data_IF_967425319195
#
_entry.id   IF_967425319195
#
_cell.length_a   1.000
_cell.length_b   1.000
_cell.length_c   1.000
_cell.angle_alpha   90.00
_cell.angle_beta   90.00
_cell.angle_gamma   90.00
#
_symmetry.space_group_name_H-M   'P 1'
#
loop_
_entity.id
_entity.type
_entity.pdbx_description
1 polymer ?
#
# COMPACT_ATOMS: atom_id res chain seq x y z
N UNK A 1 6.13 -2.24 33.18
CA UNK A 1 6.06 -3.08 31.96
C UNK A 1 4.57 -2.54 31.02
N UNK A 2 4.71 -1.79 30.04
CA UNK A 2 3.63 -0.89 29.67
C UNK A 2 3.34 -1.77 28.50
N UNK A 3 1.40 -1.85 28.27
CA UNK A 3 0.72 -2.52 27.52
C UNK A 3 0.41 -2.23 26.20
N UNK A 4 1.00 -2.31 25.55
CA UNK A 4 0.83 -1.98 23.86
C UNK A 4 -0.79 -2.30 23.43
N UNK A 5 -1.58 -1.33 23.84
CA UNK A 5 -2.96 -1.58 23.18
C UNK A 5 -3.19 -1.46 21.76
N UNK A 6 -2.87 -2.61 21.14
CA UNK A 6 -3.52 -2.15 19.06
C UNK A 6 -4.91 -1.45 18.90
N UNK A 7 -4.48 -0.59 18.63
CA UNK A 7 -6.17 0.11 18.15
C UNK A 7 -6.37 -0.65 17.12
N UNK A 8 -7.60 -1.36 16.85
CA UNK A 8 -8.27 -2.31 16.01
C UNK A 8 -9.50 -1.25 15.75
N UNK A 9 -8.90 -0.20 14.91
CA UNK A 9 -9.62 0.25 13.72
C UNK A 9 -10.70 -0.80 12.99
N UNK A 10 -12.04 -0.26 13.22
CA UNK A 10 -12.99 -0.82 12.68
C UNK A 10 -13.31 -0.71 10.94
N UNK A 11 -13.10 -1.90 10.73
CA UNK A 11 -13.25 -1.83 9.24
C UNK A 11 -14.72 -2.68 8.97
N UNK A 12 -15.36 -1.15 8.43
CA UNK A 12 -16.96 -1.66 7.96
C UNK A 12 -17.53 -2.43 7.08
N UNK A 13 -18.17 -3.86 6.79
CA UNK A 13 -18.75 -4.38 5.95
C UNK A 13 -19.81 -3.83 6.18
N UNK A 14 -19.97 -2.96 4.61
CA UNK A 14 -20.86 -2.47 3.75
C UNK A 14 -20.92 -2.75 2.32
N UNK A 15 -21.69 -3.82 1.74
CA UNK A 15 -21.76 -3.92 0.15
C UNK A 15 -22.29 -5.50 0.31
N UNK A 16 -23.73 -5.66 0.79
CA UNK A 16 -24.01 -7.32 0.30
C UNK A 16 -25.26 -7.12 0.40
N UNK A 17 -25.78 -6.24 -0.72
CA UNK A 17 -27.48 -6.39 -0.59
C UNK A 17 -27.81 -5.85 -1.95
N UNK A 18 -27.48 -5.87 -2.85
CA UNK A 18 -28.02 -5.66 -4.55
C UNK A 18 -27.15 -6.80 -5.18
N UNK A 19 -28.78 -7.51 -5.48
CA UNK A 19 -28.56 -8.79 -6.94
C UNK A 19 -29.62 -9.89 -6.89
N UNK A 20 -30.48 -9.97 -5.59
CA UNK A 20 -31.61 -10.83 -5.78
C UNK A 20 -33.52 -10.91 -6.09
N UNK A 21 -33.21 -9.83 -6.92
CA UNK A 21 -34.82 -9.21 -7.34
C UNK A 21 -35.39 -9.63 -8.25
N UNK A 22 -34.70 -9.84 -9.48
CA UNK A 22 -35.47 -10.04 -11.09
C UNK A 22 -35.22 -11.05 -11.23
N UNK A 23 -35.53 -12.43 -10.88
CA UNK A 23 -35.97 -13.49 -11.93
C UNK A 23 -37.07 -13.82 -12.38
N UNK A 24 -38.26 -12.95 -12.64
CA UNK A 24 -39.58 -13.13 -12.57
C UNK A 24 -40.66 -12.54 -13.96
N UNK A 25 -39.48 -11.94 -14.54
CA UNK A 25 -40.38 -11.14 -15.68
C UNK A 25 -39.18 -11.79 -17.27
N UNK A 26 -40.34 -12.79 -18.02
CA UNK A 26 -40.31 -12.84 -19.39
C UNK A 26 -39.22 -13.92 -19.97
N UNK A 27 -39.73 -14.76 -19.90
CA UNK A 27 -39.82 -15.66 -21.29
C UNK A 27 -40.74 -15.82 -22.31
N UNK A 28 -40.97 -14.63 -22.50
CA UNK A 28 -41.08 -14.59 -23.99
C UNK A 28 -40.79 -13.59 -25.30
N UNK A 29 -39.87 -13.54 -25.80
CA UNK A 29 -39.64 -13.58 -27.38
C UNK A 29 -38.44 -13.70 -27.98
N UNK A 30 -38.49 -14.47 -29.43
CA UNK A 30 -37.27 -15.30 -30.04
C UNK A 30 -35.98 -14.84 -30.63
N UNK A 31 -35.50 -13.16 -30.14
CA UNK A 31 -34.41 -13.17 -30.12
C UNK A 31 -33.59 -12.56 -29.26
N UNK A 32 -34.08 -13.22 -27.89
CA UNK A 32 -33.48 -13.15 -26.27
C UNK A 32 -32.70 -13.75 -26.13
N UNK A 33 -31.77 -15.08 -26.82
CA UNK A 33 -30.61 -15.57 -26.72
C UNK A 33 -29.15 -14.75 -26.42
N UNK A 34 -29.37 -13.85 -27.54
CA UNK A 34 -28.11 -13.75 -27.73
C UNK A 34 -27.55 -12.25 -26.99
N UNK A 35 -28.71 -11.79 -26.23
CA UNK A 35 -28.94 -10.40 -25.63
C UNK A 35 -28.31 -11.22 -23.68
N UNK A 36 -28.95 -12.31 -23.65
CA UNK A 36 -29.08 -13.45 -22.62
C UNK A 36 -27.38 -13.80 -22.38
N UNK A 37 -26.69 -14.13 -23.24
CA UNK A 37 -25.14 -14.29 -23.82
C UNK A 37 -24.41 -13.36 -23.63
N UNK A 38 -24.55 -12.21 -24.09
CA UNK A 38 -23.92 -11.08 -23.33
C UNK A 38 -23.76 -10.73 -21.76
N UNK A 39 -25.24 -10.06 -21.41
CA UNK A 39 -25.19 -10.07 -20.01
C UNK A 39 -24.64 -10.81 -19.30
N UNK A 40 -24.85 -12.21 -19.73
CA UNK A 40 -23.95 -13.33 -18.47
C UNK A 40 -22.24 -13.05 -18.99
N UNK A 41 -21.62 -12.92 -20.31
CA UNK A 41 -20.06 -12.59 -20.38
C UNK A 41 -19.77 -11.48 -19.52
N UNK A 42 -20.75 -10.29 -19.47
CA UNK A 42 -20.36 -8.87 -18.89
C UNK A 42 -20.32 -8.97 -17.55
N UNK A 43 -21.89 -10.24 -17.01
CA UNK A 43 -21.44 -10.37 -15.04
C UNK A 43 -20.25 -11.22 -14.99
N UNK A 44 -19.81 -11.80 -15.62
CA UNK A 44 -18.76 -12.71 -15.34
C UNK A 44 -17.44 -11.86 -15.60
N UNK A 45 -17.36 -10.72 -16.22
CA UNK A 45 -16.21 -10.23 -16.27
C UNK A 45 -16.11 -8.92 -14.90
N UNK A 46 -17.60 -8.57 -14.79
CA UNK A 46 -18.01 -7.86 -13.38
C UNK A 46 -16.73 -8.90 -12.16
N UNK A 47 -17.34 -9.47 -12.01
CA UNK A 47 -16.90 -10.44 -10.91
C UNK A 47 -15.58 -10.88 -11.12
N UNK A 48 -14.86 -11.07 -12.41
CA UNK A 48 -13.37 -11.13 -12.44
C UNK A 48 -12.74 -9.90 -11.83
N UNK A 49 -13.44 -8.78 -12.30
CA UNK A 49 -12.74 -7.44 -12.16
C UNK A 49 -13.03 -7.09 -10.43
N UNK A 50 -13.51 -7.76 -10.00
CA UNK A 50 -13.88 -7.48 -8.34
C UNK A 50 -13.12 -8.26 -7.83
N UNK A 51 -12.90 -9.47 -8.25
CA UNK A 51 -12.26 -9.86 -7.67
C UNK A 51 -10.52 -10.06 -7.37
N UNK A 52 -9.99 -9.33 -8.71
CA UNK A 52 -9.15 -8.74 -9.17
C UNK A 52 -8.45 -7.51 -8.34
N UNK A 53 -9.63 -6.82 -8.50
CA UNK A 53 -9.81 -5.54 -7.66
C UNK A 53 -9.66 -5.84 -5.90
N UNK A 54 -10.28 -6.95 -5.72
CA UNK A 54 -9.78 -7.32 -3.71
C UNK A 54 -8.48 -7.75 -3.70
N UNK A 55 -8.32 -8.89 -4.79
CA UNK A 55 -6.83 -9.55 -4.76
C UNK A 55 -5.81 -7.88 -4.19
N UNK A 56 -5.51 -7.02 -5.43
CA UNK A 56 -4.64 -6.16 -5.74
C UNK A 56 -4.87 -5.27 -4.02
N UNK A 57 -5.69 -4.94 -3.35
CA UNK A 57 -6.21 -4.56 -2.63
C UNK A 57 -5.60 -5.00 -1.09
N UNK A 58 -5.86 -6.40 -1.27
CA UNK A 58 -4.94 -7.16 -0.16
C UNK A 58 -3.48 -7.07 -0.23
N UNK A 59 -3.47 -6.87 -1.78
CA UNK A 59 -1.88 -7.23 -1.77
C UNK A 59 -1.10 -5.61 -1.18
N UNK A 60 -1.31 -4.70 -1.47
CA UNK A 60 -1.20 -3.39 -1.54
C UNK A 60 -1.00 -3.21 -0.23
N UNK A 61 -2.19 -3.07 0.48
CA UNK A 61 -2.33 -3.43 2.02
C UNK A 61 -1.46 -4.54 2.77
N UNK A 62 -1.27 -5.38 2.15
CA UNK A 62 -0.36 -5.86 2.90
C UNK A 62 1.24 -5.87 2.63
N UNK A 63 1.32 -5.13 1.08
CA UNK A 63 3.18 -4.23 0.97
C UNK A 63 2.86 -2.97 1.65
N UNK A 64 1.98 -2.43 2.38
CA UNK A 64 2.34 -1.33 2.91
C UNK A 64 2.22 -1.82 4.44
N UNK A 65 2.02 -3.09 4.97
CA UNK A 65 1.65 -3.32 6.72
C UNK A 65 3.76 -3.90 6.16
N UNK A 66 4.19 -4.12 5.25
CA UNK A 66 5.54 -4.70 5.21
C UNK A 66 6.59 -3.83 4.92
N UNK A 67 6.00 -2.09 4.17
CA UNK A 67 6.80 -1.34 4.61
C UNK A 67 6.75 -0.84 5.82
N UNK A 68 5.72 -0.48 6.64
CA UNK A 68 5.66 -0.15 7.81
C UNK A 68 6.92 -1.11 8.89
N UNK A 69 6.47 -2.32 8.64
CA UNK A 69 7.14 -3.38 9.58
C UNK A 69 8.79 -3.02 9.42
N UNK A 70 9.19 -2.93 8.11
CA UNK A 70 10.62 -2.75 7.84
C UNK A 70 11.53 -1.79 8.45
N UNK A 71 10.59 -0.28 7.93
CA UNK A 71 10.68 0.99 8.77
C UNK A 71 11.12 1.02 10.16
N UNK A 72 9.95 0.36 10.92
CA UNK A 72 10.26 -0.10 12.50
C UNK A 72 11.63 -0.85 12.99
N UNK A 73 11.86 -1.93 12.28
CA UNK A 73 13.02 -2.58 12.58
C UNK A 73 14.37 -2.02 11.96
N UNK A 74 14.43 -1.53 10.76
CA UNK A 74 15.48 -0.36 10.57
C UNK A 74 15.75 0.47 11.59
N UNK A 75 14.63 1.37 11.99
CA UNK A 75 14.81 2.03 13.08
C UNK A 75 15.36 1.75 14.47
N UNK A 76 15.41 0.36 14.77
CA UNK A 76 15.88 -0.53 16.21
C UNK A 76 16.82 -1.12 16.24
N UNK A 77 17.46 -0.99 14.56
CA UNK A 77 19.17 -1.27 13.89
C UNK A 77 19.94 -0.26 14.12
N UNK A 78 19.40 0.87 13.67
CA UNK A 78 20.09 2.04 13.84
C UNK A 78 20.65 2.80 14.93
N UNK A 79 19.47 2.81 16.09
CA UNK A 79 19.53 3.26 17.55
C UNK A 79 20.34 2.47 18.14
N UNK A 80 20.54 0.71 17.64
CA UNK A 80 21.53 0.09 18.52
C UNK A 80 22.97 0.27 17.90
N UNK A 81 23.13 0.38 16.81
CA UNK A 81 24.15 1.02 15.97
C UNK A 81 24.77 2.25 16.40
N UNK A 82 24.12 3.34 16.44
CA UNK A 82 24.39 4.71 17.54
C UNK A 82 25.01 4.55 18.67
N UNK A 83 24.13 3.88 19.48
CA UNK A 83 24.93 3.70 20.55
C UNK A 83 26.21 2.66 20.93
N UNK A 84 26.52 1.84 19.93
CA UNK A 84 27.06 1.07 20.05
C UNK A 84 28.40 2.06 19.33
N UNK A 85 28.29 2.95 18.16
CA UNK A 85 29.03 4.23 17.82
C UNK A 85 29.56 4.86 18.81
N UNK A 86 28.62 5.26 19.90
CA UNK A 86 28.75 6.58 19.94
C UNK A 86 29.64 5.69 21.59
N UNK A 87 29.51 4.57 22.07
CA UNK A 87 29.92 3.77 23.18
C UNK A 87 31.73 3.32 22.69
N UNK A 88 32.01 3.44 21.48
CA UNK A 88 33.25 3.35 20.98
C UNK A 88 33.93 4.13 21.02
N UNK A 89 33.52 5.56 20.42
CA UNK A 89 34.32 7.00 20.25
C UNK A 89 34.31 7.60 21.67
N UNK A 90 33.17 7.04 22.78
CA UNK A 90 33.74 7.24 24.60
C UNK A 90 34.77 7.07 24.81
N UNK A 91 34.76 5.44 24.56
CA UNK A 91 36.02 4.46 25.08
C UNK A 91 37.34 4.68 24.21
N UNK A 92 37.61 5.52 22.75
CA UNK A 92 38.64 5.59 22.54
C UNK A 92 38.95 6.78 22.83
N UNK A 93 38.49 7.75 23.13
CA UNK A 93 38.60 9.02 23.88
C UNK A 93 39.22 8.92 25.29
N UNK A 94 38.13 8.23 25.91
CA UNK A 94 38.72 7.39 27.30
C UNK A 94 40.02 7.19 27.03
N UNK A 95 40.65 6.38 26.56
CA UNK A 95 42.24 5.62 26.62
C UNK A 95 43.06 6.72 25.95
N UNK A 96 42.45 7.38 25.00
CA UNK A 96 43.98 8.51 24.38
C UNK A 96 44.11 9.36 25.72
N UNK A 97 43.71 9.47 26.57
CA UNK A 97 43.39 10.61 27.75
C UNK A 97 43.01 11.84 27.26
N UNK A 98 42.07 11.98 26.10
CA UNK A 98 41.67 13.35 25.78
C UNK A 98 40.31 13.27 26.44
N UNK A 99 39.88 14.60 27.30
CA UNK A 99 38.51 14.55 28.56
C UNK A 99 37.87 14.59 27.39
N UNK A 100 36.68 14.00 27.91
CA UNK A 100 35.35 13.80 26.57
C UNK A 100 34.90 15.15 26.63
N UNK A 101 35.14 16.45 27.82
CA UNK A 101 34.87 17.83 27.89
C UNK A 101 35.61 18.98 26.74
N UNK A 102 36.73 18.00 25.57
CA UNK A 102 36.98 18.85 24.43
C UNK A 102 35.93 18.58 23.44
N UNK A 103 35.99 20.16 22.75
CA UNK A 103 35.27 20.46 22.02
C UNK A 103 35.12 19.40 20.59
N UNK A 104 36.36 19.25 20.19
CA UNK A 104 36.73 18.03 19.09
C UNK A 104 36.01 16.26 19.36
N UNK A 105 36.21 16.26 20.60
CA UNK A 105 34.65 15.09 20.27
C UNK A 105 33.45 15.17 20.44
N UNK A 106 33.46 16.06 20.53
CA UNK A 106 31.38 16.62 20.86
C UNK A 106 31.09 16.94 18.97
N UNK A 107 32.22 17.78 18.01
CA UNK A 107 31.83 17.91 17.20
C UNK A 107 32.14 16.56 16.20
N UNK A 108 32.75 15.45 16.52
CA UNK A 108 32.51 14.15 15.75
C UNK A 108 31.53 13.36 16.03
N UNK A 109 30.78 13.87 17.30
CA UNK A 109 29.91 12.77 17.78
C UNK A 109 28.53 13.68 16.84
N UNK A 110 28.35 15.09 16.85
CA UNK A 110 27.48 15.82 16.50
C UNK A 110 27.45 15.36 14.82
N UNK A 111 28.88 15.51 14.24
CA UNK A 111 28.94 14.61 12.87
C UNK A 111 28.10 13.98 12.12
N UNK A 112 28.53 12.14 13.26
CA UNK A 112 28.05 10.93 13.35
C UNK A 112 26.20 11.06 13.22
N UNK A 113 25.51 12.23 14.54
CA UNK A 113 24.07 12.48 14.24
C UNK A 113 23.58 13.01 13.04
N UNK A 114 24.18 13.79 12.64
CA UNK A 114 24.07 14.80 11.26
C UNK A 114 23.79 13.97 10.25
N UNK A 115 24.88 12.73 9.89
CA UNK A 115 25.01 12.04 8.54
C UNK A 115 23.65 10.59 9.44
N UNK A 116 23.47 10.17 10.46
CA UNK A 116 22.71 9.55 11.09
C UNK A 116 21.06 10.03 10.52
N UNK A 117 20.95 11.59 10.07
CA UNK A 117 19.56 12.02 10.17
C UNK A 117 19.24 12.16 8.61
N UNK A 118 20.79 12.14 8.36
CA UNK A 118 20.33 12.15 6.53
C UNK A 118 20.25 11.32 6.17
N UNK A 119 20.42 9.98 6.29
CA UNK A 119 20.38 8.84 5.96
C UNK A 119 18.82 8.74 6.22
N UNK A 120 18.02 8.99 7.62
CA UNK A 120 16.73 9.21 8.01
C UNK A 120 16.07 9.35 7.32
N UNK A 121 15.79 10.98 6.61
CA UNK A 121 15.55 11.81 5.56
C UNK A 121 15.23 11.14 4.30
N UNK A 122 16.51 10.38 3.82
CA UNK A 122 16.69 9.67 2.82
C UNK A 122 15.53 8.44 2.36
N UNK A 123 15.46 7.42 3.69
CA UNK A 123 14.76 6.55 4.05
C UNK A 123 13.15 6.81 4.24
N UNK A 124 12.78 8.08 4.50
CA UNK A 124 11.36 8.59 5.04
C UNK A 124 11.05 8.57 3.36
N UNK A 125 12.08 9.51 2.65
CA UNK A 125 11.64 10.18 1.09
C UNK A 125 11.63 8.56 0.18
N UNK A 126 12.09 7.94 0.68
CA UNK A 126 12.06 6.22 -0.22
C UNK A 126 10.75 5.81 -0.06
N UNK A 127 10.77 5.89 1.30
CA UNK A 127 9.20 4.86 1.67
C UNK A 127 7.86 5.80 1.27
N UNK A 128 8.23 7.32 1.27
CA UNK A 128 6.88 7.79 0.59
C UNK A 128 7.14 7.66 -0.71
N UNK A 129 7.77 7.70 -1.29
CA UNK A 129 7.54 7.28 -2.95
C UNK A 129 7.53 6.18 -3.08
N UNK A 130 7.33 4.56 -2.42
CA UNK A 130 7.51 3.43 -2.10
C UNK A 130 5.22 3.44 -2.37
N UNK A 131 5.18 4.40 -0.88
CA UNK A 131 3.79 4.05 -0.73
C UNK A 131 2.87 5.22 -2.15
N UNK A 132 3.58 5.97 -2.76
CA UNK A 132 2.95 6.32 -3.54
C UNK A 132 2.88 6.14 -5.07
N UNK A 133 4.00 5.17 -5.41
CA UNK A 133 3.96 3.96 -6.51
C UNK A 133 2.46 3.35 -6.04
N UNK A 134 2.52 2.49 -4.97
CA UNK A 134 1.14 1.84 -4.75
C UNK A 134 0.20 2.59 -4.78
N UNK A 135 0.04 4.12 -4.73
CA UNK A 135 -1.11 4.69 -4.96
C UNK A 135 -1.32 4.79 -6.27
N UNK A 136 -1.07 5.11 -7.14
CA UNK A 136 -0.37 5.07 -8.44
C UNK A 136 -0.71 3.71 -9.17
N UNK A 137 -0.38 3.10 -9.10
CA UNK A 137 -0.58 1.64 -9.14
C UNK A 137 -2.24 1.37 -8.93
N UNK A 138 -2.79 1.35 -8.02
CA UNK A 138 -4.34 1.08 -7.57
C UNK A 138 -4.59 1.94 -8.53
N UNK A 139 -4.66 3.23 -8.89
CA UNK A 139 -5.39 4.57 -9.12
C UNK A 139 -5.40 4.06 -10.86
N UNK A 140 -3.90 3.90 -11.41
CA UNK A 140 -3.70 3.01 -13.12
C UNK A 140 -5.33 1.98 -13.44
N UNK A 141 -5.21 0.64 -12.00
CA UNK A 141 -5.67 -0.08 -12.06
C UNK A 141 -7.06 0.42 -12.30
N UNK A 142 -7.49 1.27 -11.38
CA UNK A 142 -9.26 1.31 -11.52
C UNK A 142 -9.77 2.25 -13.13
N UNK A 143 -8.68 3.24 -13.57
CA UNK A 143 -9.23 3.72 -14.37
C UNK A 143 -9.17 2.75 -15.70
N UNK A 144 -8.66 2.08 -16.02
CA UNK A 144 -8.17 0.64 -16.61
C UNK A 144 -9.80 -0.18 -16.64
N UNK A 145 -9.91 -0.39 -15.68
CA UNK A 145 -11.32 -0.97 -15.65
C UNK A 145 -12.47 -0.49 -15.70
N UNK A 146 -12.85 0.89 -15.51
CA UNK A 146 -13.50 2.08 -15.83
C UNK A 146 -13.42 2.41 -17.48
N UNK A 147 -12.03 2.02 -18.20
CA UNK A 147 -12.11 2.43 -19.55
C UNK A 147 -12.78 0.85 -19.93
N UNK A 148 -11.97 -0.20 -19.84
CA UNK A 148 -13.00 -1.19 -20.72
C UNK A 148 -14.18 -1.68 -20.14
N UNK A 149 -14.98 -1.21 -18.98
CA UNK A 149 -16.24 -1.57 -18.89
C UNK A 149 -17.00 -0.42 -20.06
N UNK A 150 -16.32 0.79 -20.20
CA UNK A 150 -16.95 1.89 -20.62
C UNK A 150 -17.14 1.28 -22.10
N UNK A 151 -15.65 0.75 -22.77
CA UNK A 151 -15.52 -0.01 -24.33
C UNK A 151 -16.75 -0.96 -24.39
N UNK A 152 -16.86 -1.59 -23.75
CA UNK A 152 -17.85 -3.42 -23.55
C UNK A 152 -19.28 -2.26 -23.57
N UNK A 153 -19.63 -1.60 -22.79
CA UNK A 153 -20.86 -0.64 -22.53
C UNK A 153 -21.41 0.07 -23.93
N UNK A 154 -19.97 0.35 -24.69
CA UNK A 154 -19.89 1.29 -26.28
C UNK A 154 -20.58 0.35 -26.96
N UNK A 155 -19.89 -0.80 -27.12
CA UNK A 155 -19.73 -2.18 -28.10
C UNK A 155 -20.86 -3.08 -27.90
N UNK A 156 -21.83 -2.87 -27.10
CA UNK A 156 -23.36 -3.55 -26.72
C UNK A 156 -24.00 -2.59 -27.03
N UNK A 157 -24.01 -1.20 -27.24
CA UNK A 157 -24.97 -0.25 -27.66
C UNK A 157 -25.09 -0.11 -29.18
N UNK A 158 -23.45 -0.15 -29.54
CA UNK A 158 -23.58 -0.45 -31.58
C UNK A 158 -23.94 -1.43 -32.02
N UNK A 159 -23.78 -2.92 -31.22
CA UNK A 159 -24.32 -3.99 -31.64
C UNK A 159 -26.01 -4.02 -31.75
N UNK A 160 -26.45 -3.68 -30.79
CA UNK A 160 -27.66 -2.81 -30.80
C UNK A 160 -28.55 -2.16 -31.57
N UNK A 161 -27.55 -1.48 -32.11
CA UNK A 161 -28.18 -0.56 -33.72
C UNK A 161 -28.56 -0.87 -35.03
N UNK A 162 -27.58 -1.95 -35.39
CA UNK A 162 -27.54 -2.76 -35.99
C UNK A 162 -27.94 -4.28 -36.27
#
# INVERSE_FOLDING_TARGET
>A
MAAITPVLGTVLPALSAIGTLVSTAQTLTGNDKQSRQQDLALRQLQERQQLDAAQRAQQTALEREKIALSAEQDEDDRRAALRRAVARQRAQFGASGVSSNGGSSEAVLLGLFDETQGELDQREALDSLKNKALDLSQSQAASLNVLQATQLAQRNKINSLF
#
